data_IF_338877534619
#
_entry.id   IF_338877534619
#
_cell.length_a   1.000
_cell.length_b   1.000
_cell.length_c   1.000
_cell.angle_alpha   90.00
_cell.angle_beta   90.00
_cell.angle_gamma   90.00
#
_symmetry.space_group_name_H-M   'P 1'
#
loop_
_entity.id
_entity.type
_entity.pdbx_description
1 polymer ?
#
# COMPACT_ATOMS: atom_id res chain seq x y z
N UNK A 1 -22.28 4.95 -11.71
CA UNK A 1 -21.13 5.47 -12.61
C UNK A 1 -21.86 7.36 -11.81
N UNK A 2 -21.88 7.99 -11.35
CA UNK A 2 -22.25 9.11 -10.54
C UNK A 2 -21.22 8.90 -9.50
N UNK A 3 -20.67 7.92 -9.47
CA UNK A 3 -19.86 8.29 -8.08
C UNK A 3 -18.06 8.76 -8.46
N UNK A 4 -17.81 9.13 -9.65
CA UNK A 4 -16.29 9.24 -9.92
C UNK A 4 -15.75 10.89 -9.87
N UNK A 5 -16.42 11.63 -9.26
CA UNK A 5 -16.08 13.19 -9.02
C UNK A 5 -15.65 13.78 -7.73
N UNK A 6 -16.08 12.90 -6.46
CA UNK A 6 -15.86 13.31 -5.02
C UNK A 6 -14.10 13.46 -4.63
N UNK A 7 -13.02 12.22 -5.68
CA UNK A 7 -12.33 12.33 -5.34
C UNK A 7 -10.82 12.74 -5.63
N UNK A 8 -11.34 13.94 -7.08
CA UNK A 8 -10.04 14.39 -7.61
C UNK A 8 -9.77 16.09 -7.39
N UNK A 9 -8.88 16.10 -6.49
CA UNK A 9 -8.53 17.20 -6.29
C UNK A 9 -7.40 17.38 -7.18
N UNK A 10 -7.62 17.92 -8.18
CA UNK A 10 -6.30 18.29 -9.24
C UNK A 10 -6.11 18.12 -10.81
N UNK A 11 -7.53 18.34 -10.72
CA UNK A 11 -7.75 18.31 -12.48
C UNK A 11 -7.66 19.63 -13.29
N UNK A 12 -6.16 19.75 -13.96
CA UNK A 12 -6.15 21.07 -14.45
C UNK A 12 -4.70 21.58 -13.94
N UNK A 13 -3.46 21.12 -13.46
CA UNK A 13 -2.17 20.81 -13.47
C UNK A 13 -1.26 19.54 -13.88
N UNK A 14 -2.09 19.09 -14.49
CA UNK A 14 -1.28 17.89 -14.91
C UNK A 14 -1.05 16.81 -14.26
N UNK A 15 -2.10 16.51 -13.03
CA UNK A 15 -1.72 15.47 -11.78
C UNK A 15 -3.31 14.99 -11.46
N UNK A 16 -2.80 13.88 -11.56
CA UNK A 16 -4.84 13.18 -10.83
C UNK A 16 -4.36 11.99 -9.61
N UNK A 17 -5.01 12.04 -8.79
CA UNK A 17 -5.37 11.82 -7.51
C UNK A 17 -6.17 10.95 -7.47
N UNK A 18 -6.15 9.73 -6.67
CA UNK A 18 -7.41 9.32 -5.77
C UNK A 18 -6.86 8.06 -4.94
N UNK A 19 -7.94 7.87 -4.06
CA UNK A 19 -8.03 7.05 -2.76
C UNK A 19 -9.08 5.84 -2.50
N UNK A 20 -8.11 4.67 -3.08
CA UNK A 20 -9.64 3.33 -3.35
C UNK A 20 -8.83 2.56 -2.20
N UNK A 21 -9.66 2.58 -0.87
CA UNK A 21 -9.54 1.13 0.19
C UNK A 21 -10.78 0.62 -0.34
N UNK A 22 -10.66 -0.80 -0.06
CA UNK A 22 -12.25 -1.60 0.04
C UNK A 22 -12.56 -1.49 1.04
N UNK A 23 -14.02 -1.37 0.80
CA UNK A 23 -14.82 -1.24 1.94
C UNK A 23 -15.49 -2.58 2.72
N UNK A 24 -14.42 -2.99 3.54
CA UNK A 24 -14.60 -3.98 4.42
C UNK A 24 -15.62 -4.08 4.92
N UNK A 25 -16.66 -3.03 6.23
CA UNK A 25 -16.99 -3.48 7.02
C UNK A 25 -18.51 -4.19 6.84
N UNK A 26 -18.95 -4.09 5.51
CA UNK A 26 -20.26 -5.19 5.13
C UNK A 26 -19.64 -6.79 5.16
N UNK A 27 -18.42 -6.87 4.58
CA UNK A 27 -17.59 -8.50 4.57
C UNK A 27 -17.75 -8.92 6.00
N UNK A 28 -17.09 -8.02 6.96
CA UNK A 28 -16.21 -7.66 8.61
C UNK A 28 -17.92 -8.63 8.88
N UNK A 29 -18.82 -7.99 8.74
CA UNK A 29 -19.92 -8.17 9.76
C UNK A 29 -20.81 -9.32 9.41
N UNK A 30 -20.53 -9.78 7.91
CA UNK A 30 -21.39 -11.05 7.12
C UNK A 30 -20.15 -11.91 7.70
N UNK A 31 -18.89 -11.91 8.05
CA UNK A 31 -18.01 -12.97 8.28
C UNK A 31 -18.01 -13.24 10.06
N UNK A 32 -18.20 -12.07 10.50
CA UNK A 32 -18.64 -12.42 12.17
C UNK A 32 -19.72 -12.82 12.75
N UNK A 33 -20.80 -12.55 11.62
CA UNK A 33 -22.32 -13.22 11.83
C UNK A 33 -22.55 -14.67 11.20
N UNK A 34 -21.24 -15.21 10.61
CA UNK A 34 -21.14 -16.54 9.30
C UNK A 34 -21.77 -17.83 10.88
N UNK A 35 -22.67 -18.19 10.59
CA UNK A 35 -22.77 -19.85 10.94
C UNK A 35 -21.79 -20.61 10.47
N UNK A 36 -21.10 -21.64 11.53
CA UNK A 36 -20.31 -22.58 11.51
C UNK A 36 -20.31 -23.48 9.86
N UNK A 37 -21.37 -23.46 9.66
CA UNK A 37 -21.33 -24.12 8.09
C UNK A 37 -20.85 -23.26 6.64
N UNK A 38 -21.53 -21.81 7.02
CA UNK A 38 -21.10 -21.23 6.25
C UNK A 38 -19.90 -20.26 6.37
N UNK A 39 -19.03 -20.39 7.37
CA UNK A 39 -18.29 -19.78 7.94
C UNK A 39 -16.98 -19.57 6.82
N UNK A 40 -16.65 -20.80 6.37
CA UNK A 40 -15.48 -21.12 5.26
C UNK A 40 -15.71 -19.88 3.89
N UNK A 41 -16.82 -20.20 3.61
CA UNK A 41 -17.01 -19.48 2.39
C UNK A 41 -16.96 -18.09 2.52
N UNK A 42 -17.52 -17.63 3.61
CA UNK A 42 -17.88 -16.18 3.96
C UNK A 42 -16.17 -15.68 4.21
N UNK A 43 -15.29 -16.10 5.08
CA UNK A 43 -13.91 -15.87 4.93
C UNK A 43 -12.93 -16.06 3.57
N UNK A 44 -13.50 -16.94 2.38
CA UNK A 44 -12.69 -16.82 1.50
C UNK A 44 -13.30 -15.88 0.88
N UNK A 45 -14.41 -15.23 0.88
CA UNK A 45 -14.86 -14.34 0.12
C UNK A 45 -14.25 -12.99 0.86
N UNK A 46 -14.05 -12.85 1.96
CA UNK A 46 -13.34 -11.65 2.87
C UNK A 46 -12.13 -11.21 2.17
N UNK A 47 -11.04 -12.99 2.55
CA UNK A 47 -9.36 -12.63 2.06
C UNK A 47 -9.76 -12.59 0.62
N UNK A 48 -10.16 -12.80 -0.25
CA UNK A 48 -10.55 -12.53 -1.93
C UNK A 48 -10.88 -11.10 -2.27
N UNK A 49 -11.52 -10.78 -1.86
CA UNK A 49 -12.48 -9.59 -2.39
C UNK A 49 -11.82 -8.48 -2.02
N UNK A 50 -11.13 -8.55 -0.81
CA UNK A 50 -10.37 -7.18 -0.31
C UNK A 50 -9.60 -6.66 -1.02
N UNK A 51 -8.26 -7.58 -1.95
CA UNK A 51 -7.48 -6.99 -2.81
C UNK A 51 -8.14 -6.76 -4.15
N UNK A 52 -9.16 -7.86 -4.76
CA UNK A 52 -9.99 -8.05 -5.66
C UNK A 52 -10.54 -6.58 -6.07
N UNK A 53 -11.01 -5.74 -5.13
CA UNK A 53 -12.15 -4.83 -5.18
C UNK A 53 -10.77 -3.64 -4.94
N UNK A 54 -9.79 -3.87 -4.23
CA UNK A 54 -8.55 -2.53 -4.48
C UNK A 54 -8.39 -2.70 -5.81
N UNK A 55 -7.97 -3.48 -6.27
CA UNK A 55 -7.26 -3.28 -7.88
C UNK A 55 -8.50 -3.68 -8.95
N UNK A 56 -9.60 -3.41 -8.92
CA UNK A 56 -10.78 -2.94 -9.50
C UNK A 56 -11.28 -1.71 -9.41
N UNK A 57 -11.10 -1.50 -8.34
CA UNK A 57 -11.52 0.04 -8.41
C UNK A 57 -10.13 1.16 -9.04
N UNK A 58 -8.97 0.26 -8.44
CA UNK A 58 -7.70 1.57 -9.31
C UNK A 58 -7.85 1.05 -10.62
N UNK A 59 -7.94 -0.12 -11.27
CA UNK A 59 -8.07 -0.14 -13.08
C UNK A 59 -9.45 0.26 -13.38
N UNK A 60 -9.93 0.55 -12.86
CA UNK A 60 -11.48 1.63 -13.52
C UNK A 60 -10.64 3.08 -13.44
N UNK A 61 -9.83 3.62 -12.24
CA UNK A 61 -9.20 4.72 -12.54
C UNK A 61 -8.33 4.87 -13.63
N UNK A 62 -7.58 4.22 -13.30
CA UNK A 62 -6.25 4.15 -14.28
C UNK A 62 -6.76 4.21 -16.20
N UNK A 63 -7.77 3.22 -16.69
CA UNK A 63 -8.29 2.64 -17.75
C UNK A 63 -9.31 4.09 -17.73
N UNK A 64 -9.78 5.03 -17.59
CA UNK A 64 -10.44 6.29 -16.86
C UNK A 64 -9.13 7.34 -17.89
N UNK A 65 -7.74 7.17 -16.80
CA UNK A 65 -7.07 8.32 -16.78
C UNK A 65 -5.84 8.22 -18.61
N UNK A 66 -5.79 6.85 -18.77
CA UNK A 66 -4.99 6.21 -19.47
C UNK A 66 -6.14 6.36 -20.97
N UNK A 67 -7.35 7.12 -21.14
CA UNK A 67 -8.04 6.78 -21.96
C UNK A 67 -8.15 7.71 -22.97
N UNK A 68 -7.00 8.46 -23.22
CA UNK A 68 -6.58 9.63 -23.96
C UNK A 68 -7.54 11.43 -23.61
N UNK A 69 -8.01 11.39 -23.02
CA UNK A 69 -9.26 11.95 -22.76
C UNK A 69 -8.67 12.79 -21.67
N UNK A 70 -7.51 13.16 -21.54
CA UNK A 70 -6.67 13.61 -20.60
C UNK A 70 -4.99 13.83 -21.15
N UNK A 71 -5.01 15.10 -21.97
CA UNK A 71 -4.07 15.10 -23.18
C UNK A 71 -2.83 16.12 -21.81
N UNK A 72 -3.13 16.40 -21.16
CA UNK A 72 -2.03 17.18 -19.97
C UNK A 72 -1.65 16.64 -18.78
N UNK A 73 -2.55 15.30 -19.00
CA UNK A 73 -2.29 14.57 -18.07
C UNK A 73 -0.31 14.16 -17.79
N UNK A 74 0.10 13.99 -17.04
CA UNK A 74 1.84 13.69 -16.36
C UNK A 74 1.54 12.93 -15.02
N UNK A 75 1.24 12.78 -14.09
CA UNK A 75 1.00 11.74 -12.83
C UNK A 75 -0.21 11.19 -12.24
N UNK A 76 -0.21 10.16 -12.20
CA UNK A 76 -1.27 9.69 -11.50
C UNK A 76 -0.51 9.17 -9.79
N UNK A 77 -1.62 9.38 -9.12
CA UNK A 77 -1.16 9.18 -7.20
C UNK A 77 -2.38 7.99 -6.95
N UNK A 78 -2.27 6.94 -6.21
CA UNK A 78 -2.82 6.15 -5.88
C UNK A 78 -2.52 6.24 -4.55
N UNK A 79 -3.43 6.74 -3.80
CA UNK A 79 -2.92 7.38 -1.92
C UNK A 79 -2.71 6.17 -1.18
N UNK A 80 -3.21 5.14 -1.42
CA UNK A 80 -3.82 4.58 -0.61
C UNK A 80 -3.00 2.86 -0.59
N UNK A 81 -2.37 2.49 -0.09
CA UNK A 81 -2.02 0.65 -0.28
C UNK A 81 -3.18 -0.55 -0.11
N UNK A 82 -2.78 -2.09 -0.85
CA UNK A 82 -3.74 -3.06 0.00
C UNK A 82 -2.88 -4.24 -0.03
N UNK A 83 -2.69 -4.65 1.12
CA UNK A 83 -1.78 -5.71 1.29
C UNK A 83 -2.36 -6.76 1.90
N UNK A 84 -1.48 -8.23 1.88
CA UNK A 84 -2.03 -9.36 2.40
C UNK A 84 -1.96 -8.98 4.63
N UNK A 85 -0.86 -8.12 4.80
CA UNK A 85 -0.64 -7.70 5.78
C UNK A 85 -1.83 -7.01 6.75
N UNK A 86 -2.68 -6.32 5.78
CA UNK A 86 -4.01 -5.42 6.28
C UNK A 86 -5.31 -6.47 6.41
N UNK A 87 -5.11 -7.38 5.50
CA UNK A 87 -6.19 -8.01 5.60
C UNK A 87 -6.11 -9.41 7.09
N UNK A 88 -4.52 -9.76 7.15
CA UNK A 88 -4.09 -10.57 8.26
C UNK A 88 -4.67 -9.86 9.47
N UNK A 89 -4.34 -8.34 10.08
CA UNK A 89 -4.23 -7.58 10.93
C UNK A 89 -5.94 -7.33 11.02
N UNK A 90 -6.89 -7.16 9.96
CA UNK A 90 -7.96 -7.44 10.31
C UNK A 90 -8.67 -8.44 10.93
N UNK A 91 -8.00 -9.65 9.99
CA UNK A 91 -8.93 -10.89 10.56
C UNK A 91 -8.05 -11.21 11.99
N UNK A 92 -7.97 -10.56 12.68
CA UNK A 92 -6.56 -10.64 13.90
C UNK A 92 -7.38 -9.76 15.04
N UNK A 93 -7.95 -8.24 15.00
CA UNK A 93 -8.51 -7.82 15.53
C UNK A 93 -9.65 -8.33 15.67
N UNK A 94 -10.34 -9.10 14.42
CA UNK A 94 -11.84 -9.44 14.82
C UNK A 94 -11.58 -10.35 15.82
N UNK A 95 -10.49 -10.96 15.47
CA UNK A 95 -10.25 -12.41 16.54
C UNK A 95 -10.14 -11.96 18.06
N UNK A 96 -10.31 -10.84 18.44
CA UNK A 96 -9.88 -10.77 19.91
C UNK A 96 -8.09 -10.45 20.11
N UNK A 97 -7.30 -10.48 18.79
CA UNK A 97 -5.87 -10.10 18.58
C UNK A 97 -5.21 -9.16 18.58
N UNK A 98 -4.94 -8.66 19.57
CA UNK A 98 -4.33 -7.20 19.64
C UNK A 98 -2.80 -7.64 19.77
N UNK A 99 -2.00 -7.45 18.46
CA UNK A 99 -0.28 -7.37 18.54
C UNK A 99 0.48 -6.05 18.51
N UNK A 100 0.00 -5.73 19.11
CA UNK A 100 0.03 -4.26 19.57
C UNK A 100 0.27 -4.27 21.53
N UNK A 101 -0.69 -4.98 21.99
CA UNK A 101 -0.64 -4.61 22.90
C UNK A 101 -0.47 -6.62 23.85
N UNK A 102 0.64 -6.95 24.42
CA UNK A 102 1.58 -8.11 24.93
C UNK A 102 0.63 -8.78 25.65
N UNK A 103 -1.12 -8.34 25.69
CA UNK A 103 -2.05 -8.88 26.34
C UNK A 103 -2.18 -10.67 26.27
N UNK A 104 -3.28 -11.10 26.85
CA UNK A 104 -3.75 -12.55 27.28
C UNK A 104 -4.67 -12.15 26.08
N UNK A 105 -4.45 -12.71 24.84
CA UNK A 105 -5.26 -13.47 23.87
C UNK A 105 -6.77 -13.71 24.04
N UNK A 106 -7.62 -13.05 24.18
CA UNK A 106 -9.16 -13.63 24.38
C UNK A 106 -9.88 -13.84 23.06
N UNK A 107 -9.46 -15.14 22.48
CA UNK A 107 -10.41 -15.51 21.24
C UNK A 107 -11.52 -15.35 21.46
N UNK A 108 -12.28 -14.51 21.07
CA UNK A 108 -13.66 -13.98 20.71
C UNK A 108 -14.28 -15.20 19.79
N UNK A 109 -15.78 -15.32 20.28
CA UNK A 109 -16.14 -16.35 19.53
C UNK A 109 -16.22 -16.91 17.66
N UNK A 110 -15.21 -15.23 17.23
CA UNK A 110 -15.14 -15.28 15.80
C UNK A 110 -13.38 -15.85 15.99
N UNK A 111 -12.73 -15.35 16.43
CA UNK A 111 -11.45 -15.78 16.87
C UNK A 111 -11.23 -18.02 17.01
N UNK A 112 -12.44 -18.38 18.10
CA UNK A 112 -11.93 -19.80 18.39
C UNK A 112 -12.62 -20.45 16.59
N UNK A 113 -13.34 -19.55 15.94
CA UNK A 113 -14.49 -20.50 15.28
C UNK A 113 -13.00 -20.25 13.52
N UNK A 114 -12.51 -19.52 13.60
CA UNK A 114 -11.01 -19.50 12.63
C UNK A 114 -10.45 -19.93 12.47
N UNK A 115 -9.63 -20.21 14.47
CA UNK A 115 -8.89 -20.84 14.50
C UNK A 115 -9.68 -22.80 13.97
N UNK A 116 -10.76 -23.02 14.53
CA UNK A 116 -11.04 -24.59 13.93
C UNK A 116 -11.30 -24.89 12.47
N UNK A 117 -11.10 -23.40 11.76
CA UNK A 117 -11.21 -23.61 10.30
C UNK A 117 -9.70 -23.79 9.60
N UNK A 118 -8.88 -23.38 10.79
CA UNK A 118 -7.19 -23.52 10.16
C UNK A 118 -7.08 -24.72 10.88
N UNK A 119 -7.68 -25.74 11.39
CA UNK A 119 -7.31 -26.79 11.55
C UNK A 119 -6.40 -26.67 13.09
N UNK A 120 -6.43 -25.44 13.82
CA UNK A 120 -6.10 -25.37 15.41
C UNK A 120 -6.54 -25.53 16.56
N UNK A 121 -6.33 -26.26 17.49
CA UNK A 121 -6.79 -26.49 18.69
C UNK A 121 -7.16 -25.05 19.64
N UNK A 122 -8.38 -25.09 20.37
CA UNK A 122 -8.75 -24.37 21.22
C UNK A 122 -7.38 -23.97 22.21
N UNK A 123 -6.71 -24.40 22.29
CA UNK A 123 -5.37 -24.28 23.12
C UNK A 123 -4.00 -24.01 22.12
N UNK A 124 -4.55 -23.53 20.67
CA UNK A 124 -2.82 -23.54 19.99
C UNK A 124 -2.41 -21.93 20.34
N UNK A 125 -0.84 -21.33 20.81
CA UNK A 125 -0.43 -20.57 20.72
C UNK A 125 -0.87 -19.46 20.08
N UNK A 126 -0.38 -18.28 20.32
CA UNK A 126 -0.62 -17.18 19.68
C UNK A 126 0.17 -16.79 18.61
N UNK A 127 1.31 -17.16 18.49
CA UNK A 127 2.47 -16.87 17.60
C UNK A 127 1.71 -18.17 16.04
N UNK A 128 1.34 -19.23 16.84
CA UNK A 128 1.11 -20.63 16.08
C UNK A 128 -0.39 -19.74 15.17
N UNK A 129 -1.19 -19.14 16.00
CA UNK A 129 -2.56 -18.82 15.33
C UNK A 129 -2.71 -17.71 14.12
N UNK A 130 -1.30 -16.59 14.69
CA UNK A 130 -1.24 -15.81 14.00
C UNK A 130 -0.67 -16.29 12.65
N UNK A 131 0.42 -16.91 12.69
CA UNK A 131 1.35 -17.78 11.12
C UNK A 131 0.00 -18.85 10.69
N UNK A 132 -1.15 -18.98 11.43
CA UNK A 132 -1.77 -19.67 10.38
C UNK A 132 -3.01 -19.04 9.70
N UNK A 133 -3.27 -17.71 10.32
CA UNK A 133 -3.56 -16.79 9.93
C UNK A 133 -3.28 -16.25 8.24
N UNK A 134 -2.01 -15.69 8.79
CA UNK A 134 -0.63 -14.79 7.74
C UNK A 134 -0.73 -16.07 6.51
N UNK A 135 -0.72 -17.38 6.64
CA UNK A 135 -0.39 -18.17 5.77
C UNK A 135 -1.56 -18.77 5.05
N UNK A 136 -2.53 -18.66 5.46
CA UNK A 136 -3.89 -18.77 5.16
C UNK A 136 -4.57 -17.05 4.21
N UNK A 137 -4.43 -16.12 4.40
CA UNK A 137 -4.57 -14.80 3.86
C UNK A 137 -3.79 -15.06 2.44
N UNK A 138 -2.50 -15.66 2.79
CA UNK A 138 -1.35 -15.19 1.52
C UNK A 138 -1.44 -16.05 0.61
N UNK A 139 -2.00 -17.63 0.99
CA UNK A 139 -2.25 -18.50 -0.38
C UNK A 139 -3.47 -18.47 -0.63
N UNK A 140 -4.55 -17.73 -0.15
CA UNK A 140 -5.88 -17.55 -0.94
C UNK A 140 -5.59 -16.21 -1.91
N UNK A 141 -5.00 -15.60 -1.53
CA UNK A 141 -4.57 -14.17 -2.38
C UNK A 141 -3.70 -14.28 -3.60
N UNK A 142 -2.77 -15.28 -3.58
CA UNK A 142 -1.73 -15.83 -4.66
C UNK A 142 -2.59 -17.00 -5.39
N UNK A 143 -3.61 -17.69 -4.87
CA UNK A 143 -4.09 -18.67 -5.98
C UNK A 143 -5.57 -18.08 -6.50
N UNK A 144 -5.46 -16.92 -5.95
CA UNK A 144 -7.04 -16.68 -6.85
C UNK A 144 -7.51 -15.78 -7.87
N UNK A 145 -7.90 -16.77 -8.59
CA UNK A 145 -8.30 -16.31 -10.46
C UNK A 145 -8.69 -15.13 -10.09
N UNK A 146 -9.45 -14.78 -9.09
CA UNK A 146 -10.05 -13.22 -9.31
C UNK A 146 -9.10 -12.15 -8.66
N UNK A 147 -8.16 -12.30 -8.02
CA UNK A 147 -6.47 -11.18 -7.66
C UNK A 147 -6.20 -11.37 -8.57
N UNK A 148 -5.59 -12.41 -9.72
CA UNK A 148 -4.71 -12.75 -10.19
C UNK A 148 -5.38 -11.79 -11.53
N UNK A 149 -6.58 -12.18 -12.40
CA UNK A 149 -7.06 -11.13 -12.87
C UNK A 149 -7.29 -9.94 -13.04
N UNK A 150 -7.35 -9.23 -11.91
CA UNK A 150 -7.44 -7.82 -11.00
C UNK A 150 -5.88 -7.65 -11.31
N UNK A 151 -4.96 -8.41 -11.11
CA UNK A 151 -3.44 -7.93 -11.02
C UNK A 151 -2.88 -7.78 -12.23
N UNK A 152 -3.29 -8.63 -12.88
CA UNK A 152 -2.57 -8.82 -15.03
C UNK A 152 -2.96 -7.68 -15.49
N UNK A 153 -4.44 -7.12 -14.84
CA UNK A 153 -5.02 -5.97 -15.89
C UNK A 153 -4.54 -4.50 -15.47
N UNK A 154 -4.20 -4.60 -13.93
CA UNK A 154 -3.33 -3.23 -13.19
C UNK A 154 -2.15 -3.66 -14.10
N UNK A 155 -1.07 -4.02 -14.25
CA UNK A 155 0.23 -4.29 -14.50
C UNK A 155 -0.41 -3.82 -16.13
N UNK A 156 -0.96 -4.03 -16.73
CA UNK A 156 -1.16 -3.64 -18.24
C UNK A 156 -1.82 -2.60 -18.45
N UNK A 157 -2.59 -1.66 -17.14
CA UNK A 157 -2.79 -0.66 -17.19
C UNK A 157 -1.66 0.77 -16.39
N UNK A 158 -0.97 -0.10 -15.98
CA UNK A 158 0.31 0.85 -15.32
C UNK A 158 1.24 1.17 -16.43
N UNK A 159 1.64 -0.23 -17.05
CA UNK A 159 2.61 -0.65 -18.49
C UNK A 159 1.68 1.18 -19.28
N UNK A 160 0.77 0.78 -19.35
CA UNK A 160 -0.28 1.88 -20.75
C UNK A 160 0.19 3.18 -20.01
N UNK A 161 -0.10 3.45 -18.77
CA UNK A 161 0.35 4.70 -18.23
C UNK A 161 1.76 5.67 -18.41
N UNK A 162 2.61 4.00 -18.28
CA UNK A 162 4.20 4.22 -18.73
C UNK A 162 4.17 4.64 -20.28
N UNK A 163 3.67 4.05 -20.74
CA UNK A 163 4.32 4.57 -22.57
C UNK A 163 3.63 5.53 -23.24
N UNK A 164 2.56 6.07 -22.17
CA UNK A 164 1.54 7.38 -22.27
C UNK A 164 2.40 8.42 -21.70
N UNK A 165 3.79 8.32 -21.11
CA UNK A 165 4.55 9.14 -20.56
C UNK A 165 4.07 9.63 -19.16
N UNK A 166 3.39 9.23 -18.43
CA UNK A 166 2.38 9.35 -17.31
C UNK A 166 3.18 8.64 -16.05
N UNK A 167 3.96 9.33 -15.12
CA UNK A 167 4.50 8.97 -13.82
C UNK A 167 3.44 8.54 -12.92
N UNK A 168 3.38 6.80 -12.56
CA UNK A 168 2.52 6.39 -11.90
C UNK A 168 3.22 6.06 -10.32
N UNK A 169 2.41 6.69 -9.49
CA UNK A 169 3.02 6.86 -8.09
C UNK A 169 2.03 5.87 -7.04
N UNK A 170 2.54 5.02 -6.33
CA UNK A 170 2.04 4.50 -5.33
C UNK A 170 1.98 4.44 -3.51
N UNK A 171 1.23 4.59 -2.83
CA UNK A 171 1.97 4.37 -1.32
C UNK A 171 2.04 3.11 -1.00
N UNK A 172 3.12 3.29 0.13
CA UNK A 172 3.97 1.63 0.06
C UNK A 172 2.41 1.14 0.91
N UNK A 173 2.01 1.94 2.06
CA UNK A 173 0.88 1.54 3.15
C UNK A 173 1.48 1.76 4.34
N UNK A 174 1.02 1.36 5.59
CA UNK A 174 1.12 2.26 6.85
C UNK A 174 1.50 1.01 7.91
N UNK A 175 1.85 -0.14 7.17
CA UNK A 175 1.65 -1.56 7.65
C UNK A 175 2.89 -1.56 8.41
N UNK A 176 3.97 -0.64 8.82
CA UNK A 176 5.88 -0.81 9.25
C UNK A 176 5.34 -1.74 10.86
N UNK A 177 4.42 -0.52 11.55
CA UNK A 177 4.74 -1.08 13.04
C UNK A 177 3.81 -2.14 12.80
N UNK A 178 2.98 -3.17 12.33
CA UNK A 178 2.27 -3.80 12.62
C UNK A 178 3.24 -5.11 12.15
N UNK A 179 3.54 -4.93 11.33
CA UNK A 179 4.95 -6.04 10.68
C UNK A 179 6.30 -6.10 12.06
N UNK A 180 6.28 -4.91 12.13
CA UNK A 180 7.73 -5.17 13.22
C UNK A 180 7.48 -5.82 14.68
N UNK A 181 6.38 -5.67 15.23
CA UNK A 181 5.31 -6.07 15.97
C UNK A 181 5.06 -7.43 15.86
N UNK A 182 4.86 -7.80 14.80
CA UNK A 182 4.75 -9.63 14.34
C UNK A 182 5.98 -10.30 14.29
N UNK A 183 7.37 -9.72 13.60
CA UNK A 183 8.32 -10.21 13.86
C UNK A 183 9.39 -10.37 15.11
N UNK A 184 8.98 -9.21 16.04
CA UNK A 184 9.08 -8.95 17.63
C UNK A 184 8.56 -10.48 17.93
N UNK A 185 7.44 -10.61 18.07
CA UNK A 185 6.66 -12.13 18.44
C UNK A 185 7.25 -13.00 18.00
N UNK A 186 8.07 -13.39 16.91
CA UNK A 186 8.46 -14.31 16.67
C UNK A 186 8.02 -14.98 15.16
N UNK A 187 6.80 -14.45 14.95
CA UNK A 187 6.09 -14.95 13.28
C UNK A 187 6.99 -14.74 12.25
N UNK A 188 6.92 -15.91 11.95
CA UNK A 188 7.09 -15.87 10.65
C UNK A 188 6.30 -15.74 9.17
N UNK A 189 6.80 -14.82 8.46
CA UNK A 189 5.50 -14.28 7.65
C UNK A 189 6.12 -14.51 5.89
N UNK A 190 5.52 -15.18 4.68
CA UNK A 190 5.79 -15.07 3.74
C UNK A 190 6.60 -13.94 3.30
N UNK A 191 7.48 -14.33 2.28
CA UNK A 191 8.18 -13.00 1.58
C UNK A 191 7.14 -12.05 1.11
N UNK A 192 7.64 -10.58 1.15
CA UNK A 192 6.70 -9.66 0.57
C UNK A 192 5.91 -9.53 0.99
N UNK A 193 5.17 -10.08 1.90
CA UNK A 193 3.89 -9.67 2.86
C UNK A 193 3.08 -8.86 2.89
N UNK A 194 4.07 -8.00 3.37
CA UNK A 194 3.77 -6.29 3.26
C UNK A 194 3.71 -5.72 2.44
N UNK A 195 4.06 -5.69 0.91
CA UNK A 195 3.90 -4.83 -0.01
C UNK A 195 2.47 -4.78 -0.52
N UNK A 196 2.17 -4.04 -1.39
CA UNK A 196 1.33 -3.66 -1.63
C UNK A 196 0.79 -4.17 -2.89
N UNK A 197 -0.52 -4.65 -3.15
CA UNK A 197 -0.29 -5.62 -4.52
C UNK A 197 -0.62 -4.49 -5.84
N UNK A 198 -0.86 -3.43 -5.57
CA UNK A 198 -0.83 -2.30 -6.83
C UNK A 198 0.89 -2.33 -7.38
N UNK A 199 1.84 -2.46 -6.49
CA UNK A 199 3.30 -2.71 -6.86
C UNK A 199 3.63 -3.39 -8.30
N UNK A 200 4.38 -2.63 -9.41
CA UNK A 200 4.82 -3.63 -10.36
C UNK A 200 6.02 -2.74 -10.89
N UNK A 201 6.34 -3.17 -11.67
CA UNK A 201 7.46 -2.39 -12.29
C UNK A 201 7.33 -0.94 -13.45
N UNK A 202 6.27 -0.38 -13.56
CA UNK A 202 5.83 0.76 -14.03
C UNK A 202 5.53 1.82 -13.04
N UNK A 203 5.63 1.23 -11.84
CA UNK A 203 5.16 2.22 -10.78
C UNK A 203 6.51 2.58 -9.74
N UNK A 204 6.07 3.54 -9.03
CA UNK A 204 6.92 3.49 -8.25
C UNK A 204 6.48 4.02 -6.71
N UNK A 205 6.48 3.41 -6.06
CA UNK A 205 5.84 2.65 -4.63
C UNK A 205 6.16 3.88 -3.58
N UNK A 206 5.90 4.74 -2.71
CA UNK A 206 6.19 6.05 -2.25
C UNK A 206 6.14 5.68 -0.89
N UNK A 207 6.90 5.64 -0.08
CA UNK A 207 7.39 5.35 1.56
C UNK A 207 7.03 6.84 2.15
N UNK A 208 7.20 6.50 3.95
CA UNK A 208 7.01 8.09 4.89
C UNK A 208 8.17 8.19 4.97
N UNK A 209 8.33 9.54 5.55
CA UNK A 209 9.96 9.29 6.26
C UNK A 209 9.41 10.11 7.80
N UNK A 210 9.85 10.60 8.61
CA UNK A 210 9.89 11.42 9.71
C UNK A 210 10.92 11.82 10.42
N UNK A 211 11.36 13.42 10.68
CA UNK A 211 11.95 14.19 11.49
C UNK A 211 11.77 14.35 13.00
N UNK A 212 12.69 13.11 13.28
CA UNK A 212 13.05 13.12 14.85
C UNK A 212 13.73 14.06 15.68
N UNK A 213 13.71 14.25 17.03
CA UNK A 213 14.28 14.87 18.09
C UNK A 213 15.86 15.01 17.44
N UNK A 214 16.26 16.18 17.07
CA UNK A 214 17.41 16.37 16.77
C UNK A 214 17.82 16.45 15.07
N UNK A 215 17.35 16.66 14.21
CA UNK A 215 16.98 17.02 12.74
C UNK A 215 17.33 15.74 12.19
N UNK A 216 17.52 14.46 12.73
CA UNK A 216 17.91 12.87 11.73
C UNK A 216 16.40 13.13 11.06
N UNK A 217 16.25 12.77 9.93
CA UNK A 217 15.34 12.36 9.25
C UNK A 217 15.28 10.54 9.00
N UNK A 218 14.48 9.88 9.64
CA UNK A 218 14.43 8.73 9.17
C UNK A 218 13.20 8.04 8.89
N UNK A 219 12.94 6.63 7.95
CA UNK A 219 12.07 5.93 8.00
C UNK A 219 10.80 6.22 8.76
N UNK A 220 9.47 6.36 8.66
CA UNK A 220 8.06 6.48 9.59
C UNK A 220 8.41 5.03 10.40
N UNK A 221 8.01 5.27 11.23
CA UNK A 221 7.77 4.11 11.76
C UNK A 221 6.69 2.82 11.45
N UNK A 222 5.68 3.85 10.73
CA UNK A 222 4.82 2.97 10.14
C UNK A 222 4.71 2.86 8.81
N UNK A 223 5.78 3.48 8.12
CA UNK A 223 5.76 2.98 6.63
C UNK A 223 5.82 1.82 6.44
N UNK A 224 5.35 1.46 5.64
CA UNK A 224 5.69 -0.34 5.15
C UNK A 224 6.79 -0.30 4.41
N UNK A 225 7.80 -1.73 4.21
CA UNK A 225 8.80 -1.70 3.82
C UNK A 225 8.75 -1.97 2.39
N UNK A 226 10.12 -1.76 1.55
CA UNK A 226 9.48 -2.50 0.03
C UNK A 226 9.66 -0.92 -0.93
N UNK A 227 9.46 -0.12 0.00
CA UNK A 227 9.21 1.54 -0.65
C UNK A 227 10.53 2.01 -2.06
N UNK A 228 10.15 2.51 -2.92
CA UNK A 228 11.02 2.79 -3.47
C UNK A 228 11.91 3.94 -3.15
N UNK A 229 11.43 5.02 -2.73
CA UNK A 229 11.68 6.18 -1.50
C UNK A 229 11.22 6.09 -1.07
N UNK A 230 11.17 7.35 0.39
CA UNK A 230 10.85 8.00 0.66
C UNK A 230 10.21 9.35 0.74
N UNK A 231 9.34 10.23 1.64
CA UNK A 231 9.29 11.49 1.55
C UNK A 231 8.89 12.08 2.71
N UNK A 232 9.01 13.19 2.76
CA UNK A 232 8.19 13.32 4.57
C UNK A 232 6.86 13.18 4.37
N UNK A 233 5.97 12.18 5.48
CA UNK A 233 4.58 11.62 5.26
C UNK A 233 4.12 12.13 6.58
N UNK A 234 4.48 13.02 7.97
CA UNK A 234 4.23 13.60 8.79
C UNK A 234 4.16 15.00 8.87
N UNK A 235 2.86 15.02 9.89
CA UNK A 235 2.55 16.74 10.22
C UNK A 235 2.00 17.27 8.76
N UNK A 236 1.39 17.06 7.76
CA UNK A 236 1.79 17.39 6.55
C UNK A 236 0.38 18.60 6.91
N UNK A 237 0.83 19.49 6.63
CA UNK A 237 -0.26 20.92 7.02
C UNK A 237 -1.69 20.54 7.00
N UNK A 238 -2.60 21.24 8.10
CA UNK A 238 -3.94 21.34 8.46
C UNK A 238 -4.73 20.31 9.03
N UNK A 239 -4.09 19.31 9.14
CA UNK A 239 -4.55 17.93 9.91
C UNK A 239 -4.03 16.94 10.73
N UNK A 240 -2.90 17.71 11.17
CA UNK A 240 -1.56 16.75 11.73
C UNK A 240 -1.86 15.27 11.36
N UNK A 241 -2.13 14.92 10.75
CA UNK A 241 -1.96 13.63 10.36
C UNK A 241 -0.92 12.88 9.33
N UNK A 242 -0.65 11.70 9.69
CA UNK A 242 0.69 10.78 9.42
C UNK A 242 0.41 9.84 8.27
N UNK A 243 0.72 9.80 7.42
CA UNK A 243 0.81 8.52 6.39
C UNK A 243 1.55 8.23 5.07
N UNK A 244 1.54 6.99 4.39
CA UNK A 244 2.15 7.82 3.37
C UNK A 244 1.53 8.00 2.05
N UNK A 245 0.00 7.85 2.16
CA UNK A 245 -1.02 8.80 1.43
C UNK A 245 -0.65 9.97 1.28
N UNK A 246 0.23 10.60 2.32
CA UNK A 246 0.69 12.49 2.38
C UNK A 246 2.06 12.63 1.87
N UNK A 247 2.55 11.58 1.81
CA UNK A 247 3.79 11.16 1.05
C UNK A 247 3.91 10.98 -0.79
N UNK A 248 3.38 10.20 -1.17
CA UNK A 248 2.75 10.01 -2.57
C UNK A 248 2.56 10.51 -3.57
N UNK A 249 1.58 11.37 -3.13
CA UNK A 249 1.30 12.62 -3.78
C UNK A 249 2.80 14.17 -3.88
N UNK A 250 3.48 14.24 -2.74
CA UNK A 250 4.09 15.27 -2.95
C UNK A 250 5.69 14.44 -4.24
N UNK A 251 5.76 13.51 -3.99
CA UNK A 251 6.53 12.85 -5.62
C UNK A 251 5.93 12.54 -6.32
N UNK A 252 4.73 12.81 -6.77
CA UNK A 252 3.67 12.84 -7.92
C UNK A 252 4.07 14.58 -8.69
N UNK A 253 3.46 15.47 -7.77
CA UNK A 253 3.39 16.51 -7.74
C UNK A 253 5.05 17.11 -7.89
N UNK A 254 6.19 16.97 -7.51
CA UNK A 254 7.33 16.90 -7.73
C UNK A 254 7.49 16.42 -9.39
N UNK A 255 7.21 15.47 -9.66
CA UNK A 255 7.31 14.81 -11.06
C UNK A 255 6.72 15.64 -12.04
N UNK A 256 5.54 16.34 -11.84
CA UNK A 256 4.96 16.85 -12.48
C UNK A 256 5.89 18.33 -12.49
N UNK A 257 6.41 18.58 -11.63
CA UNK A 257 7.29 19.96 -11.65
C UNK A 257 8.78 19.48 -12.69
N UNK A 258 9.23 18.47 -12.59
CA UNK A 258 10.08 18.04 -13.12
C UNK A 258 9.82 17.95 -15.05
N UNK A 259 8.83 17.38 -14.80
CA UNK A 259 8.29 17.50 -16.67
C UNK A 259 8.16 18.86 -17.26
N UNK A 260 7.65 20.43 -16.38
CA UNK A 260 7.34 21.33 -16.89
C UNK A 260 9.05 22.24 -16.96
N UNK A 261 9.73 21.43 -16.18
CA UNK A 261 11.24 21.74 -16.51
C UNK A 261 12.33 21.71 -17.11
N UNK A 262 11.84 20.34 -17.87
CA UNK A 262 12.92 19.51 -17.86
C UNK A 262 11.58 18.02 -18.84
N UNK A 263 11.22 18.65 -19.69
CA UNK A 263 9.90 18.24 -20.91
C UNK A 263 10.82 17.35 -21.63
N UNK A 264 12.07 17.25 -22.00
CA UNK A 264 12.77 16.45 -22.74
C UNK A 264 13.56 14.46 -22.12
N UNK A 265 13.15 15.05 -21.05
CA UNK A 265 13.69 13.59 -19.83
C UNK A 265 12.03 12.87 -19.86
N UNK A 266 12.37 11.60 -20.28
CA UNK A 266 11.60 10.09 -20.48
C UNK A 266 11.25 9.92 -18.21
N UNK A 267 10.39 9.33 -18.64
CA UNK A 267 9.98 8.62 -17.05
C UNK A 267 11.20 7.90 -16.62
N UNK A 268 11.90 7.08 -16.61
CA UNK A 268 12.88 5.98 -16.15
C UNK A 268 14.14 7.31 -15.73
N UNK A 269 14.36 8.46 -16.37
CA UNK A 269 15.32 9.30 -16.17
C UNK A 269 14.94 10.40 -15.13
N UNK A 270 13.92 10.53 -15.26
CA UNK A 270 13.18 11.22 -13.87
C UNK A 270 12.97 10.44 -12.68
N UNK A 271 12.63 9.01 -12.84
CA UNK A 271 13.18 7.70 -11.80
C UNK A 271 14.63 7.93 -11.16
N UNK A 272 15.17 7.78 -11.86
CA UNK A 272 16.39 7.38 -11.76
C UNK A 272 17.07 8.98 -11.02
N UNK A 273 16.88 10.24 -11.98
CA UNK A 273 17.24 11.65 -10.73
C UNK A 273 16.55 11.40 -9.63
N UNK A 274 15.06 11.25 -9.25
CA UNK A 274 14.39 10.77 -7.88
C UNK A 274 15.18 9.99 -6.67
N UNK A 275 15.97 9.10 -7.59
CA UNK A 275 16.32 7.89 -6.56
C UNK A 275 18.04 8.64 -6.13
N UNK A 276 18.51 9.24 -7.44
CA UNK A 276 19.97 9.55 -6.91
C UNK A 276 20.04 10.67 -6.10
N UNK A 277 19.11 11.59 -5.51
CA UNK A 277 18.62 12.46 -4.99
C UNK A 277 18.30 12.62 -3.74
N UNK A 278 18.11 11.08 -3.53
CA UNK A 278 17.47 10.51 -2.05
C UNK A 278 19.03 10.01 -0.94
N UNK A 279 19.24 10.16 -0.05
CA UNK A 279 19.97 9.75 1.40
C UNK A 279 19.76 8.49 1.47
N UNK A 280 21.12 7.76 1.45
CA UNK A 280 20.90 6.13 1.24
C UNK A 280 20.75 6.17 3.27
N UNK A 281 19.81 5.16 3.50
CA UNK A 281 19.84 4.91 4.73
C UNK A 281 20.72 3.67 5.07
N UNK A 282 21.52 3.54 6.04
CA UNK A 282 22.11 2.58 6.84
C UNK A 282 21.06 1.68 7.67
N UNK A 283 20.01 1.08 7.79
CA UNK A 283 19.11 0.44 7.91
C UNK A 283 18.91 -0.67 7.18
N UNK A 284 19.02 -2.13 7.06
CA UNK A 284 18.79 -3.05 6.52
C UNK A 284 18.46 -2.52 4.98
N UNK A 285 18.89 -2.91 3.89
CA UNK A 285 18.02 -2.63 2.07
C UNK A 285 16.97 -2.64 2.30
N UNK A 286 15.80 -3.59 2.66
CA UNK A 286 14.54 -3.66 3.11
C UNK A 286 13.46 -2.91 3.55
N UNK A 287 13.93 -1.24 4.32
CA UNK A 287 13.16 -0.43 4.56
C UNK A 287 12.67 0.07 3.32
N UNK A 288 13.59 1.31 2.94
CA UNK A 288 13.42 2.34 1.93
C UNK A 288 14.43 2.23 0.63
N UNK A 289 13.98 1.63 -0.50
CA UNK A 289 15.38 1.28 -1.23
C UNK A 289 16.23 2.13 -1.39
N UNK A 290 16.11 3.17 -2.23
CA UNK A 290 16.90 4.58 -2.72
C UNK A 290 17.27 5.21 -1.36
N UNK A 291 16.08 5.45 -0.02
CA UNK A 291 16.34 5.72 0.66
C UNK A 291 15.45 6.95 0.86
N UNK A 292 15.93 8.11 1.54
CA UNK A 292 14.98 9.31 1.74
C UNK A 292 14.96 11.10 0.74
N UNK A 293 14.09 11.00 0.21
CA UNK A 293 13.82 12.12 -0.90
C UNK A 293 14.37 13.42 -0.83
N UNK A 294 15.34 13.72 -1.26
CA UNK A 294 15.52 15.73 -1.02
C UNK A 294 15.03 16.64 -1.83
N UNK A 295 13.85 16.87 -2.13
CA UNK A 295 13.11 17.54 -2.86
C UNK A 295 14.02 18.42 -3.88
N UNK A 296 14.66 18.75 -2.66
CA UNK A 296 15.58 20.49 -3.23
C UNK A 296 16.59 20.09 -4.21
N UNK A 297 17.68 19.10 -3.24
CA UNK A 297 18.60 18.66 -4.76
C UNK A 297 18.28 18.06 -5.72
N UNK A 298 16.70 17.12 -6.32
CA UNK A 298 16.33 16.99 -6.95
C UNK A 298 15.90 18.08 -7.92
N UNK A 299 15.72 18.98 -7.65
CA UNK A 299 15.55 20.13 -8.36
C UNK A 299 16.34 21.09 -8.99
N UNK A 300 17.85 20.97 -7.81
CA UNK A 300 18.97 21.62 -8.29
C UNK A 300 19.74 20.87 -9.28
N UNK A 301 19.81 19.21 -9.18
CA UNK A 301 20.28 18.91 -10.29
C UNK A 301 19.36 19.04 -11.40
N UNK A 302 18.04 18.88 -11.71
CA UNK A 302 17.16 19.04 -12.78
C UNK A 302 17.66 20.33 -13.42
N UNK A 303 18.24 21.54 -12.78
CA UNK A 303 18.61 22.25 -13.43
C UNK A 303 19.73 22.48 -13.86
N UNK A 304 20.92 21.71 -13.78
CA UNK A 304 22.43 21.75 -14.11
C UNK A 304 22.30 20.75 -15.12
N UNK A 305 21.82 20.05 -15.57
CA UNK A 305 21.58 18.81 -16.58
C UNK A 305 21.40 19.93 -17.99
#
# INVERSE_FOLDING_TARGET
VETILSSFSGLGRGFARFQNTPRMDPLARQLVSASPEHFGQTLYAYIEKFPAAGLAMTNTHLELLTSGRYPHLRAINQSQAVSPLQATMSLLELSGVDVMVNKPVVRTTFGLQLGLHLGLGPNAEVVEFIEAVAEHVWSLQHQSDLVNWHRERHYALSEKAFEQDIGYFIAAGNGGHQLQALLRLGVKLPEEFHLSWFCNDYNLMVGASEQRSGNAVEPAYFSSPGADLAVNGMRVLHAGLDGTSYAAPQVSALYVRLRIMRPELEIDEIYDLLAEACTPMESDDSLLGAGILNSGAVLERAWRI
#
